data_IF_175394057829
#
_entry.id   IF_175394057829
#
_cell.length_a   1.000
_cell.length_b   1.000
_cell.length_c   1.000
_cell.angle_alpha   90.00
_cell.angle_beta   90.00
_cell.angle_gamma   90.00
#
_symmetry.space_group_name_H-M   'P 1'
#
loop_
_entity.id
_entity.type
_entity.pdbx_description
1 polymer ?
#
# COMPACT_ATOMS: atom_id res chain seq x y z
N UNK A 1 10.61 -6.87 7.45
CA UNK A 1 10.32 -7.58 6.75
C UNK A 1 9.51 -6.64 5.26
N UNK A 2 10.02 -6.25 4.76
CA UNK A 2 9.33 -5.21 3.50
C UNK A 2 7.93 -6.52 2.72
N UNK A 3 6.89 -5.64 2.40
CA UNK A 3 5.94 -6.02 1.43
C UNK A 3 6.94 -7.05 0.17
N UNK A 4 6.36 -8.34 0.07
CA UNK A 4 6.55 -9.42 -1.03
C UNK A 4 6.27 -8.90 -2.00
N UNK A 5 7.85 -8.84 -2.85
CA UNK A 5 7.46 -7.90 -4.43
C UNK A 5 7.24 -8.84 -5.80
N UNK A 6 6.27 -10.22 -5.04
CA UNK A 6 6.17 -10.86 -6.00
C UNK A 6 4.17 -11.63 -5.42
N UNK A 7 3.98 -10.12 -4.68
CA UNK A 7 2.42 -10.83 -4.18
C UNK A 7 1.04 -10.81 -4.96
N UNK A 8 1.50 -10.27 -6.17
CA UNK A 8 0.41 -10.22 -7.32
C UNK A 8 0.35 -11.62 -7.42
N UNK A 9 1.24 -12.18 -7.26
CA UNK A 9 1.47 -13.98 -8.35
C UNK A 9 1.32 -14.99 -7.05
N UNK A 10 1.27 -14.65 -5.71
CA UNK A 10 0.71 -15.79 -5.08
C UNK A 10 0.27 -15.22 -4.12
N UNK A 11 -0.69 -14.00 -3.85
CA UNK A 11 -2.02 -13.64 -3.45
C UNK A 11 -3.27 -13.91 -4.42
N UNK A 12 -4.29 -13.72 -3.63
CA UNK A 12 -5.83 -12.95 -4.52
C UNK A 12 -6.05 -12.01 -4.41
N UNK A 13 -6.80 -11.40 -4.99
CA UNK A 13 -7.53 -9.97 -4.89
C UNK A 13 -8.85 -10.54 -4.24
N UNK A 14 -9.13 -9.84 -3.35
CA UNK A 14 -10.15 -10.49 -2.21
C UNK A 14 -11.04 -9.21 -1.84
N UNK A 15 -11.38 -8.33 -2.32
CA UNK A 15 -11.75 -6.98 -2.09
C UNK A 15 -11.26 -5.83 -2.99
N UNK A 16 -12.31 -4.81 -3.09
CA UNK A 16 -12.18 -3.70 -3.60
C UNK A 16 -12.46 -2.44 -2.51
N UNK A 17 -11.09 -1.75 -2.70
CA UNK A 17 -11.72 -0.78 -1.42
C UNK A 17 -10.99 0.73 -1.46
N UNK A 18 -11.74 1.49 -1.60
CA UNK A 18 -11.47 2.95 -2.35
C UNK A 18 -10.33 3.30 -3.62
N UNK A 19 -11.40 2.54 -4.60
CA UNK A 19 -10.86 2.15 -6.07
C UNK A 19 -9.76 2.01 -6.13
N UNK A 20 -8.85 0.92 -5.19
CA UNK A 20 -7.97 0.02 -5.26
C UNK A 20 -8.59 -1.56 -5.21
N UNK A 21 -7.65 -2.52 -5.85
CA UNK A 21 -7.60 -4.08 -5.43
C UNK A 21 -7.09 -4.35 -4.15
N UNK A 22 -7.42 -5.32 -2.86
CA UNK A 22 -7.08 -5.65 -2.01
C UNK A 22 -6.50 -7.18 -1.99
N UNK A 23 -5.64 -7.08 -2.14
CA UNK A 23 -4.87 -8.32 -1.95
C UNK A 23 -4.53 -9.40 -0.51
N UNK A 24 -5.78 -10.27 -0.48
CA UNK A 24 -5.36 -10.81 1.06
C UNK A 24 -4.29 -11.91 1.08
N UNK A 25 -4.34 -12.54 2.40
CA UNK A 25 -5.33 -12.66 3.11
C UNK A 25 -5.73 -11.40 3.78
N UNK A 26 -6.88 -11.09 3.99
CA UNK A 26 -7.66 -10.10 5.25
C UNK A 26 -8.32 -10.86 6.54
N UNK A 27 -8.30 -9.96 8.04
CA UNK A 27 -8.66 -10.72 8.64
C UNK A 27 -8.75 -9.47 9.73
N UNK A 28 -9.87 -8.42 9.46
CA UNK A 28 -10.15 -7.25 10.05
C UNK A 28 -10.27 -7.83 11.68
N UNK A 29 -9.71 -6.65 12.42
CA UNK A 29 -8.69 -5.26 12.02
C UNK A 29 -7.26 -5.82 11.97
N UNK A 30 -6.96 -7.32 12.32
CA UNK A 30 -5.46 -7.67 12.39
C UNK A 30 -4.69 -7.64 11.66
N UNK A 31 -5.51 -8.15 10.52
CA UNK A 31 -4.98 -8.28 9.08
C UNK A 31 -5.73 -7.43 7.75
N UNK A 32 -4.99 -6.77 7.40
CA UNK A 32 -5.29 -6.02 6.42
C UNK A 32 -5.23 -6.01 4.86
N UNK A 33 -3.78 -7.19 4.93
CA UNK A 33 -3.46 -7.23 3.46
C UNK A 33 -2.47 -6.24 2.54
N UNK A 34 -2.87 -5.90 1.02
CA UNK A 34 -1.97 -5.31 0.79
C UNK A 34 -3.02 -4.47 -0.45
N UNK A 35 -2.77 -3.10 -0.59
CA UNK A 35 -4.08 -2.54 -0.92
C UNK A 35 -3.28 -1.49 -2.36
N UNK A 36 -3.72 -2.06 -3.21
CA UNK A 36 -3.33 -0.99 -5.04
C UNK A 36 -2.83 -2.30 -5.37
N UNK A 37 -2.09 -2.30 -6.80
CA UNK A 37 -1.50 -3.56 -8.04
C UNK A 37 -0.45 -3.00 -8.67
N UNK A 38 -0.45 -1.46 -9.08
CA UNK A 38 0.48 -0.81 -9.90
C UNK A 38 1.53 -0.01 -8.51
N UNK A 39 1.14 0.47 -7.70
CA UNK A 39 1.55 0.91 -6.58
C UNK A 39 0.69 0.20 -5.43
N UNK A 40 1.59 -0.48 -4.45
CA UNK A 40 0.96 -1.63 -3.67
C UNK A 40 1.53 -0.86 -1.87
N UNK A 41 0.59 -0.81 -1.23
CA UNK A 41 0.88 -0.64 0.58
C UNK A 41 0.97 -1.87 1.07
N UNK A 42 1.41 -2.51 2.06
CA UNK A 42 1.44 -3.64 2.34
C UNK A 42 0.43 -2.92 4.05
N UNK A 43 -0.54 -3.06 4.32
CA UNK A 43 -0.91 -2.39 5.53
C UNK A 43 -0.72 -2.88 6.67
N UNK A 44 -0.39 -4.36 6.63
CA UNK A 44 0.30 -5.09 7.72
C UNK A 44 1.63 -5.02 8.78
N UNK A 45 2.36 -4.18 7.41
CA UNK A 45 3.66 -3.27 8.20
C UNK A 45 3.70 -1.34 8.16
N UNK A 46 2.44 -1.48 7.10
CA UNK A 46 2.51 0.36 7.21
C UNK A 46 2.46 1.08 8.67
N UNK A 47 2.59 1.97 9.27
CA UNK A 47 3.56 2.60 10.22
C UNK A 47 2.69 3.60 10.44
N UNK A 48 1.95 3.69 9.23
CA UNK A 48 1.66 5.19 9.34
C UNK A 48 2.73 6.79 9.52
N UNK A 49 3.73 6.45 8.89
CA UNK A 49 5.15 7.26 8.67
C UNK A 49 4.57 8.70 7.94
N UNK A 50 4.21 8.62 6.61
CA UNK A 50 3.55 9.71 6.22
C UNK A 50 4.85 9.83 5.03
N UNK A 51 6.12 9.49 5.18
CA UNK A 51 6.42 10.34 4.06
C UNK A 51 6.43 9.77 2.72
N UNK A 52 5.96 8.86 2.20
CA UNK A 52 5.58 8.53 0.78
C UNK A 52 4.50 9.55 0.33
N UNK A 53 3.33 10.36 1.26
CA UNK A 53 2.60 11.59 1.12
C UNK A 53 3.30 12.58 1.00
N UNK A 54 4.20 13.21 1.56
CA UNK A 54 5.07 14.11 1.74
C UNK A 54 5.86 14.20 0.32
N UNK A 55 6.61 13.05 -0.32
CA UNK A 55 7.31 13.19 -0.90
C UNK A 55 6.89 12.76 -2.18
N UNK A 56 5.49 12.45 -2.63
CA UNK A 56 5.16 11.94 -3.93
C UNK A 56 4.73 13.35 -4.58
N UNK A 57 5.47 13.38 -6.21
CA UNK A 57 5.54 14.42 -6.47
C UNK A 57 3.89 14.43 -7.49
N UNK A 58 3.40 13.74 -7.42
CA UNK A 58 2.05 13.50 -8.31
C UNK A 58 0.79 12.97 -6.86
N UNK A 59 0.97 13.03 -6.24
CA UNK A 59 -0.19 13.02 -5.47
C UNK A 59 -0.76 11.51 -5.41
N UNK A 60 -0.12 10.43 -5.29
CA UNK A 60 -1.21 8.98 -5.69
C UNK A 60 -1.49 8.60 -3.87
N UNK A 61 -1.19 9.14 -3.01
CA UNK A 61 -1.59 8.65 -2.32
C UNK A 61 -2.51 9.50 -0.84
N UNK A 62 -3.43 8.72 -0.50
CA UNK A 62 -4.60 9.65 0.99
C UNK A 62 -4.02 8.98 2.20
N UNK A 63 -4.94 9.23 2.98
CA UNK A 63 -4.91 8.48 4.33
C UNK A 63 -6.29 7.57 4.49
N UNK A 64 -6.04 6.74 5.15
CA UNK A 64 -7.66 6.04 5.22
C UNK A 64 -7.41 5.45 6.74
N UNK A 65 -8.86 5.65 7.80
CA UNK A 65 -8.56 5.31 8.92
C UNK A 65 -8.66 3.43 9.22
N UNK A 66 -7.85 2.83 10.29
CA UNK A 66 -7.89 1.44 10.09
C UNK A 66 -7.78 0.96 11.70
N UNK A 67 -9.01 1.61 12.71
CA UNK A 67 -9.31 1.58 14.28
C UNK A 67 -8.76 0.13 14.57
N UNK A 68 -7.35 0.11 15.34
CA UNK A 68 -7.54 -1.41 16.13
C UNK A 68 -6.49 -1.90 15.50
N UNK A 69 -5.61 -1.66 14.51
CA UNK A 69 -4.94 -2.37 13.67
C UNK A 69 -3.64 -2.06 14.38
N UNK A 70 -2.74 -3.54 14.62
CA UNK A 70 -1.62 -3.45 15.78
C UNK A 70 -0.66 -2.72 15.23
N UNK A 71 -0.13 -2.23 13.71
CA UNK A 71 1.00 -1.38 13.62
C UNK A 71 0.45 0.18 13.76
N UNK A 72 -0.88 0.51 12.91
CA UNK A 72 -1.29 1.91 13.49
C UNK A 72 -2.68 2.31 12.99
N UNK A 73 -3.40 3.03 13.53
CA UNK A 73 -4.76 3.29 13.27
C UNK A 73 -5.06 4.08 12.38
N UNK A 74 -4.21 4.17 11.24
CA UNK A 74 -4.62 4.69 10.19
C UNK A 74 -3.62 3.92 9.12
N UNK A 75 -3.53 4.42 7.60
CA UNK A 75 -2.57 3.64 6.75
C UNK A 75 -2.97 5.01 5.76
N UNK A 76 -1.70 4.62 5.08
CA UNK A 76 -1.18 5.66 3.60
C UNK A 76 -1.88 4.57 2.20
N UNK A 77 -2.97 4.94 2.11
CA UNK A 77 -3.67 4.11 0.70
C UNK A 77 -3.19 5.09 -1.05
N UNK A 78 -2.65 4.52 -1.67
CA UNK A 78 -2.62 4.59 -3.07
C UNK A 78 -3.61 4.84 -4.26
N UNK A 79 -4.45 5.42 -3.21
CA UNK A 79 -5.71 5.90 -3.81
C UNK A 79 -5.89 6.14 -5.37
N UNK A 80 -4.58 6.73 -6.00
CA UNK A 80 -4.57 7.24 -7.19
C UNK A 80 -3.29 6.75 -7.75
N UNK A 81 -3.17 5.43 -7.64
CA UNK A 81 -1.86 4.58 -8.18
C UNK A 81 -1.84 4.67 -9.68
N UNK A 82 -2.92 5.09 -10.32
CA UNK A 82 -3.03 5.37 -12.10
C UNK A 82 -2.25 6.57 -12.24
N UNK A 83 -2.17 7.59 -11.79
CA UNK A 83 -1.11 8.77 -11.88
C UNK A 83 0.26 8.17 -11.52
N UNK A 84 0.92 7.23 -11.09
CA UNK A 84 2.28 6.90 -10.80
C UNK A 84 2.89 7.19 -12.08
N UNK A 85 4.51 7.64 -11.46
CA UNK A 85 5.19 7.58 -12.85
C UNK A 85 6.42 7.38 -12.39
N UNK A 86 6.37 5.91 -11.62
CA UNK A 86 7.83 4.91 -11.74
C UNK A 86 8.80 5.99 -10.67
N UNK A 87 9.02 6.66 -10.03
CA UNK A 87 9.84 7.20 -9.63
C UNK A 87 10.28 6.55 -8.46
N UNK A 88 10.10 5.66 -8.14
CA UNK A 88 10.34 4.70 -6.81
C UNK A 88 10.93 5.72 -5.43
N UNK A 89 10.67 6.91 -5.58
CA UNK A 89 10.73 7.51 -4.51
C UNK A 89 10.52 7.35 -3.10
N UNK A 90 8.69 6.91 -2.71
CA UNK A 90 7.97 6.01 -1.78
C UNK A 90 8.97 5.05 -1.22
N UNK A 91 9.05 3.97 -2.57
CA UNK A 91 9.63 2.60 -1.75
C UNK A 91 10.79 2.92 -1.14
N UNK A 92 11.90 3.88 -1.49
CA UNK A 92 13.41 4.29 -0.85
C UNK A 92 12.84 4.76 0.43
N UNK A 93 12.30 6.29 0.55
CA UNK A 93 11.71 6.54 1.50
C UNK A 93 11.29 5.55 2.94
N UNK A 94 10.24 4.56 2.32
CA UNK A 94 9.85 4.05 3.49
C UNK A 94 10.55 3.11 4.73
N UNK A 95 10.37 3.85 5.69
CA UNK A 95 11.29 3.61 6.80
C UNK A 95 10.83 1.30 7.25
N UNK A 96 9.79 1.00 6.37
CA UNK A 96 9.21 -0.72 6.74
C UNK A 96 9.24 -0.61 5.53
N UNK A 97 9.41 -0.40 4.80
CA UNK A 97 9.42 -0.99 3.11
C UNK A 97 7.76 -1.81 2.57
N UNK A 98 6.87 -1.17 3.18
CA UNK A 98 5.59 -1.20 3.46
C UNK A 98 5.38 -1.47 1.56
N UNK A 99 5.89 -0.44 0.83
CA UNK A 99 5.62 -0.26 -0.72
C UNK A 99 6.39 -0.79 -1.40
N UNK A 100 5.62 -1.52 -2.46
CA UNK A 100 6.04 -1.82 -3.80
C UNK A 100 5.50 -1.14 -5.36
N UNK A 101 6.31 -0.84 -6.32
CA UNK A 101 5.74 0.08 -7.32
C UNK A 101 6.48 -0.84 -8.67
N UNK A 102 5.67 -1.32 -9.46
CA UNK A 102 6.28 -2.06 -10.46
C UNK A 102 4.79 -1.59 -11.71
N UNK A 103 5.58 -1.40 -12.75
CA UNK A 103 4.88 -0.50 -14.24
C UNK A 103 4.70 -1.81 -14.67
N UNK A 104 4.95 -3.06 -14.85
CA UNK A 104 4.75 -3.79 -15.50
C UNK A 104 2.85 -4.37 -14.71
N UNK A 105 2.09 -3.80 -13.74
CA UNK A 105 1.37 -4.35 -13.24
C UNK A 105 -0.06 -3.26 -13.70
N UNK A 106 -1.11 -3.54 -13.42
CA UNK A 106 -2.14 -2.91 -14.40
C UNK A 106 -4.03 -3.43 -14.07
#
# INVERSE_FOLDING_TARGET
MGIDPNFDRNREVVDEENGVEVWGPTEPPEQLGIHGTHVAVDYDICIADGACLDSCPVDVFTWVETPGHPQSDRKVEPSHEAQCIDCMLCVDICPVDAIDVDGSRT
#
